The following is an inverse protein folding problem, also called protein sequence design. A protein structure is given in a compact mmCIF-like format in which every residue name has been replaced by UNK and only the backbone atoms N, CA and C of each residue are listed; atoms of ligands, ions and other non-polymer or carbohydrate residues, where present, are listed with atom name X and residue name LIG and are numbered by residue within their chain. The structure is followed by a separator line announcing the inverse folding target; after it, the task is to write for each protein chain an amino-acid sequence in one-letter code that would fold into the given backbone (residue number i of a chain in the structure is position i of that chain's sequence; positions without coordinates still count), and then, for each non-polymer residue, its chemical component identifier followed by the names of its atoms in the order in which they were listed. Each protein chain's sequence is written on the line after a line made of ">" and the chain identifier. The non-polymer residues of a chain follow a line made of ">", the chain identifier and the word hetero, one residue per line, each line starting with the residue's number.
data_IF_795243238014
#
_entry.id   IF_795243238014
#
_cell.length_a   1.000
_cell.length_b   1.000
_cell.length_c   1.000
_cell.angle_alpha   90.00
_cell.angle_beta   90.00
_cell.angle_gamma   90.00
#
_symmetry.space_group_name_H-M   'P 1'
#
loop_
_entity.id
_entity.type
_entity.pdbx_description
1 polymer ?
#
# COMPACT_ATOMS: atom_id res chain seq x y z
N UNK A 1 -7.68 -20.24 16.55
CA UNK A 1 -8.49 -20.26 16.21
C UNK A 1 -9.46 -21.25 16.38
N UNK A 2 -8.75 -22.62 17.36
CA UNK A 2 -9.25 -23.72 17.73
C UNK A 2 -9.96 -23.32 19.08
N UNK A 3 -9.37 -22.57 19.49
CA UNK A 3 -10.33 -22.18 21.20
C UNK A 3 -11.23 -21.45 21.25
N UNK A 4 -11.14 -20.47 20.09
CA UNK A 4 -12.67 -19.80 19.80
C UNK A 4 -13.95 -20.74 19.02
N UNK A 5 -13.57 -21.79 18.21
CA UNK A 5 -14.75 -22.64 17.40
C UNK A 5 -14.40 -23.75 18.49
N UNK A 6 -15.82 -23.54 18.76
CA UNK A 6 -15.73 -25.60 19.62
C UNK A 6 -16.48 -26.27 18.11
N UNK A 7 -15.41 -27.12 17.97
CA UNK A 7 -15.76 -28.44 16.84
C UNK A 7 -17.05 -29.36 17.06
N UNK A 8 -17.41 -29.47 18.04
CA UNK A 8 -18.92 -30.28 18.82
C UNK A 8 -19.60 -29.93 18.40
N UNK A 9 -19.83 -28.31 18.64
CA UNK A 9 -21.38 -27.21 18.43
C UNK A 9 -21.17 -27.20 17.26
N UNK A 10 -20.07 -26.62 16.77
CA UNK A 10 -19.59 -25.75 15.19
C UNK A 10 -20.39 -24.06 15.39
N UNK A 11 -20.33 -23.71 16.49
CA UNK A 11 -20.43 -22.64 17.29
C UNK A 11 -19.21 -21.97 17.90
N UNK A 12 -19.38 -20.51 17.49
CA UNK A 12 -18.85 -19.33 18.20
C UNK A 12 -18.74 -19.06 19.62
N UNK A 13 -17.93 -19.19 20.80
CA UNK A 13 -17.84 -18.99 21.94
C UNK A 13 -17.06 -18.07 22.02
N UNK A 14 -18.40 -16.86 22.01
CA UNK A 14 -17.75 -15.64 22.39
C UNK A 14 -17.40 -15.76 24.00
N UNK A 15 -17.91 -15.92 24.48
CA UNK A 15 -16.96 -16.13 26.11
C UNK A 15 -15.98 -16.65 26.37
N UNK A 16 -15.09 -17.15 25.70
CA UNK A 16 -13.88 -17.79 25.15
C UNK A 16 -13.02 -16.53 24.93
N UNK A 17 -13.57 -15.05 24.33
CA UNK A 17 -12.64 -14.27 23.77
C UNK A 17 -12.52 -12.80 24.87
N UNK A 18 -13.69 -12.90 25.68
CA UNK A 18 -14.04 -11.89 26.55
C UNK A 18 -12.69 -12.23 27.60
N UNK A 19 -11.93 -13.67 27.88
CA UNK A 19 -11.16 -14.00 28.61
C UNK A 19 -9.53 -13.61 28.35
N UNK A 20 -9.41 -13.03 26.98
CA UNK A 20 -8.67 -12.64 26.43
C UNK A 20 -8.14 -10.91 26.09
N UNK A 21 -9.52 -10.38 27.13
CA UNK A 21 -9.76 -9.00 26.88
C UNK A 21 -9.12 -8.76 29.02
N UNK A 22 -7.94 -8.19 28.75
CA UNK A 22 -7.15 -8.10 30.32
C UNK A 22 -6.93 -6.72 30.01
N UNK A 23 -7.56 -5.64 30.17
CA UNK A 23 -7.30 -4.06 30.75
C UNK A 23 -5.93 -3.73 31.49
N UNK A 24 -5.18 -3.90 32.20
CA UNK A 24 -3.89 -3.83 32.65
C UNK A 24 -2.96 -4.12 31.40
N UNK A 25 -3.30 -5.23 30.40
CA UNK A 25 -2.00 -5.77 29.72
C UNK A 25 -2.52 -5.14 28.56
N UNK A 26 -3.63 -4.34 28.00
CA UNK A 26 -3.99 -3.63 27.10
C UNK A 26 -3.21 -2.14 27.26
N UNK A 27 -3.58 -1.69 28.24
CA UNK A 27 -2.53 -0.58 28.65
C UNK A 27 -1.35 -0.26 28.65
N UNK A 28 -0.85 -1.35 29.42
CA UNK A 28 1.04 -1.71 29.02
C UNK A 28 1.54 -1.70 27.49
N UNK A 29 0.45 -2.50 26.92
CA UNK A 29 1.14 -3.13 25.52
C UNK A 29 0.79 -1.74 24.44
N UNK A 30 -0.41 -1.27 24.18
CA UNK A 30 -1.34 -0.28 23.21
C UNK A 30 -0.57 0.99 24.10
N UNK A 31 -1.14 1.15 25.00
CA UNK A 31 -0.40 2.60 25.65
C UNK A 31 0.65 2.65 25.90
N UNK A 32 2.05 1.79 25.93
CA UNK A 32 3.09 1.97 25.88
C UNK A 32 3.52 2.22 24.17
N UNK A 33 3.38 1.12 23.73
CA UNK A 33 3.38 1.50 21.91
C UNK A 33 3.21 2.76 21.48
N UNK A 34 1.66 3.28 21.62
CA UNK A 34 1.27 4.74 21.48
C UNK A 34 2.30 5.87 22.15
N UNK A 35 2.66 5.49 23.75
CA UNK A 35 3.16 6.70 24.23
C UNK A 35 4.37 6.81 23.24
N UNK A 36 5.19 6.22 23.37
CA UNK A 36 6.57 6.06 23.08
C UNK A 36 6.46 6.57 21.23
N UNK A 37 5.49 6.25 20.40
CA UNK A 37 5.60 6.59 18.84
C UNK A 37 4.93 8.09 19.20
N UNK A 38 4.21 8.53 19.89
CA UNK A 38 3.88 9.74 20.27
C UNK A 38 5.39 10.86 20.59
N UNK A 39 6.01 10.41 21.19
CA UNK A 39 7.54 10.97 21.66
C UNK A 39 8.35 10.93 20.40
N UNK A 40 8.41 9.57 19.25
CA UNK A 40 8.91 9.72 18.35
C UNK A 40 8.51 11.01 17.27
N UNK A 41 7.16 10.93 17.15
CA UNK A 41 6.73 11.48 16.05
C UNK A 41 5.12 12.40 16.17
N UNK A 42 5.73 13.55 15.14
CA UNK A 42 4.53 14.39 15.48
C UNK A 42 2.87 14.17 15.29
N UNK A 43 2.08 15.04 16.50
CA UNK A 43 0.54 14.21 16.30
C UNK A 43 0.11 14.02 15.11
N UNK A 44 0.67 15.22 13.85
CA UNK A 44 -0.17 14.95 12.36
C UNK A 44 -0.20 13.53 11.60
N UNK A 45 1.01 13.38 12.45
CA UNK A 45 1.30 11.93 11.37
C UNK A 45 0.25 10.50 12.14
N UNK A 46 -0.31 10.84 13.29
CA UNK A 46 -1.68 9.70 14.07
C UNK A 46 -2.92 10.41 13.25
N UNK A 47 -2.71 11.30 12.84
CA UNK A 47 -4.21 12.01 12.10
C UNK A 47 -4.26 11.24 10.79
N UNK A 48 -3.03 11.11 10.18
CA UNK A 48 -3.17 10.80 8.73
C UNK A 48 -3.32 9.34 8.83
N UNK A 49 -3.51 8.17 9.90
CA UNK A 49 -4.08 6.91 10.24
C UNK A 49 -4.64 6.29 9.45
N UNK A 50 -5.92 7.55 9.51
CA UNK A 50 -7.43 7.59 8.68
C UNK A 50 -7.58 7.64 7.26
N UNK A 51 -6.13 8.59 6.90
CA UNK A 51 -6.27 8.93 5.31
C UNK A 51 -5.54 7.58 4.95
N UNK A 52 -4.26 7.06 5.32
CA UNK A 52 -3.77 5.98 5.19
C UNK A 52 -4.56 4.57 5.34
N UNK A 53 -5.40 3.96 6.01
CA UNK A 53 -6.61 3.21 5.84
C UNK A 53 -7.20 3.50 4.38
N UNK A 54 -8.00 4.64 4.07
CA UNK A 54 -8.60 5.08 2.92
C UNK A 54 -8.17 4.36 2.18
N UNK A 55 -6.60 4.54 1.96
CA UNK A 55 -6.04 4.26 0.19
C UNK A 55 -5.88 2.50 0.78
N UNK A 56 -5.46 1.96 1.83
CA UNK A 56 -5.17 0.56 1.84
C UNK A 56 -6.78 0.14 0.92
N UNK A 57 -7.79 0.36 1.47
CA UNK A 57 -9.43 0.06 1.24
C UNK A 57 -9.63 0.27 -0.10
N UNK A 58 -9.71 1.65 -0.39
CA UNK A 58 -9.73 2.23 -1.60
C UNK A 58 -8.56 3.30 -2.54
N UNK A 59 -7.82 2.10 -3.20
CA UNK A 59 -6.41 2.26 -3.82
C UNK A 59 -6.94 3.36 -4.87
N UNK A 60 -6.20 4.19 -5.55
CA UNK A 60 -6.25 4.95 -6.93
C UNK A 60 -5.44 3.95 -7.90
N UNK A 61 -6.31 3.57 -8.95
CA UNK A 61 -5.51 2.66 -9.46
C UNK A 61 -3.84 3.54 -10.51
N UNK A 62 -3.01 2.79 -10.50
CA UNK A 62 -2.06 3.08 -11.72
C UNK A 62 -1.79 2.00 -11.96
N UNK A 63 -2.26 2.20 -13.33
CA UNK A 63 -2.14 1.17 -14.66
C UNK A 63 -1.09 1.91 -15.29
N UNK A 64 0.45 0.97 -15.42
CA UNK A 64 0.80 1.59 -16.46
C UNK A 64 0.81 1.54 -17.83
N UNK A 65 0.05 0.69 -18.45
CA UNK A 65 0.05 0.79 -19.89
C UNK A 65 -0.96 1.80 -20.20
N UNK A 66 -1.71 2.15 -19.18
CA UNK A 66 -2.86 3.33 -19.86
C UNK A 66 -1.87 4.58 -19.75
N UNK A 67 -0.52 5.06 -18.83
CA UNK A 67 0.43 6.37 -19.41
C UNK A 67 1.26 5.94 -20.50
N UNK A 68 1.58 4.88 -20.92
CA UNK A 68 2.41 4.71 -21.81
C UNK A 68 1.32 4.78 -23.33
N UNK A 69 0.21 4.55 -23.33
CA UNK A 69 -0.71 4.17 -24.49
C UNK A 69 -1.08 6.21 -24.27
N UNK A 70 -0.96 6.72 -23.19
CA UNK A 70 -1.54 8.52 -23.42
C UNK A 70 -0.03 8.63 -23.90
N UNK A 71 1.07 8.81 -23.77
CA UNK A 71 2.39 9.14 -23.83
C UNK A 71 2.55 8.72 -25.38
N UNK A 72 2.82 7.75 -26.18
CA UNK A 72 2.70 7.25 -27.03
C UNK A 72 1.34 8.23 -28.40
N UNK A 73 0.40 8.47 -27.88
CA UNK A 73 -0.53 9.08 -28.42
C UNK A 73 -0.27 10.89 -28.37
N UNK A 74 0.46 11.25 -27.45
CA UNK A 74 0.75 12.29 -27.32
C UNK A 74 2.11 12.59 -27.91
N UNK A 75 3.09 11.99 -28.29
CA UNK A 75 4.41 11.71 -28.51
C UNK A 75 4.04 11.39 -30.42
N UNK A 76 3.01 10.94 -30.34
CA UNK A 76 2.15 10.77 -32.00
C UNK A 76 1.84 12.09 -32.86
N UNK A 77 1.37 13.13 -31.61
CA UNK A 77 0.66 14.18 -32.11
C UNK A 77 1.62 15.52 -32.26
N UNK A 78 2.50 15.45 -30.89
CA UNK A 78 3.78 16.39 -31.22
C UNK A 78 4.60 16.34 -32.66
N UNK A 79 4.89 14.72 -33.14
CA UNK A 79 5.21 14.95 -34.15
C UNK A 79 4.74 15.40 -35.53
N UNK A 80 3.56 15.27 -35.50
CA UNK A 80 3.24 15.47 -36.94
C UNK A 80 2.23 17.09 -36.44
N UNK A 81 2.12 17.77 -35.35
CA UNK A 81 1.65 19.13 -35.65
C UNK A 81 2.37 19.69 -34.67
N UNK A 82 3.66 19.66 -34.08
CA UNK A 82 4.68 20.38 -33.03
C UNK A 82 4.20 20.18 -31.85
N UNK A 83 4.70 20.83 -30.47
CA UNK A 83 4.97 20.66 -29.07
C UNK A 83 3.73 21.58 -28.85
N UNK A 84 3.38 22.23 -29.26
CA UNK A 84 2.34 23.45 -28.91
C UNK A 84 1.29 22.71 -28.79
N UNK A 85 1.24 21.91 -30.16
CA UNK A 85 -0.46 21.39 -29.84
C UNK A 85 -0.71 20.62 -28.77
N UNK A 86 0.32 20.57 -27.95
CA UNK A 86 -0.27 19.72 -26.95
C UNK A 86 -0.79 20.61 -25.65
N UNK A 87 -1.33 21.40 -26.37
CA UNK A 87 -1.59 22.59 -25.08
C UNK A 87 -3.61 21.93 -25.03
N UNK A 88 -3.91 21.86 -26.63
CA UNK A 88 -5.32 21.67 -26.33
C UNK A 88 -5.23 20.08 -25.62
N UNK A 89 -4.69 19.10 -25.77
CA UNK A 89 -4.52 18.11 -25.12
C UNK A 89 -4.59 18.00 -23.17
N UNK A 90 -4.13 18.91 -22.96
CA UNK A 90 -4.07 19.32 -21.55
C UNK A 90 -5.15 18.92 -20.85
N UNK A 91 -6.30 19.54 -21.42
CA UNK A 91 -7.40 19.80 -20.65
C UNK A 91 -8.07 17.73 -20.60
N UNK A 92 -7.54 17.55 -21.13
CA UNK A 92 -8.13 15.29 -21.44
C UNK A 92 -7.37 14.86 -19.92
N UNK A 93 -6.46 15.66 -19.17
CA UNK A 93 -5.45 14.86 -18.80
C UNK A 93 -5.75 15.04 -17.56
N UNK A 94 -6.25 13.72 -17.16
CA UNK A 94 -6.82 13.87 -15.17
C UNK A 94 -5.28 13.85 -14.16
N UNK A 95 -4.47 13.05 -14.71
CA UNK A 95 -3.04 13.32 -13.97
C UNK A 95 -2.49 14.39 -13.40
N UNK A 96 -2.16 14.97 -12.65
CA UNK A 96 -1.84 16.59 -12.21
C UNK A 96 0.04 15.84 -12.44
N UNK A 97 0.31 14.98 -12.45
CA UNK A 97 1.91 15.01 -12.01
C UNK A 97 2.14 14.72 -14.21
N UNK A 98 1.52 14.05 -14.96
CA UNK A 98 1.42 14.05 -16.02
C UNK A 98 1.39 15.49 -17.28
N UNK A 99 0.28 16.22 -16.48
CA UNK A 99 -0.10 17.69 -17.10
C UNK A 99 0.74 18.70 -16.62
N UNK A 100 1.24 18.68 -15.32
CA UNK A 100 2.38 19.88 -15.44
C UNK A 100 3.48 19.48 -15.73
N UNK A 101 3.84 18.52 -16.09
CA UNK A 101 5.51 18.32 -16.83
C UNK A 101 4.77 18.43 -18.58
N UNK A 102 3.83 17.82 -19.01
CA UNK A 102 3.53 18.51 -20.21
C UNK A 102 3.61 19.92 -20.65
N UNK A 103 2.98 20.83 -20.14
CA UNK A 103 3.03 22.05 -19.44
C UNK A 103 4.00 22.60 -19.66
N UNK A 104 5.36 22.23 -18.83
CA UNK A 104 6.75 22.50 -18.93
C UNK A 104 7.33 22.27 -19.80
N UNK A 105 6.66 21.46 -20.84
CA UNK A 105 7.14 21.14 -22.62
C UNK A 105 6.68 22.44 -23.38
N UNK A 106 5.20 22.21 -23.61
CA UNK A 106 4.38 23.18 -24.00
C UNK A 106 5.12 25.07 -23.91
N UNK A 107 5.45 25.11 -22.97
CA UNK A 107 6.17 26.28 -22.57
C UNK A 107 7.79 25.95 -22.84
N UNK A 108 8.21 25.18 -23.70
CA UNK A 108 9.44 25.55 -24.11
C UNK A 108 10.91 25.14 -23.01
N UNK A 109 10.64 24.69 -22.17
CA UNK A 109 11.58 24.89 -20.97
C UNK A 109 12.78 24.45 -21.24
N UNK A 110 13.83 24.34 -21.22
CA UNK A 110 14.84 23.42 -21.37
C UNK A 110 14.94 21.98 -20.61
N UNK A 111 15.13 20.73 -21.59
CA UNK A 111 14.65 19.16 -21.26
C UNK A 111 15.82 19.10 -19.95
N UNK A 112 17.03 19.78 -19.96
CA UNK A 112 17.57 19.50 -18.81
C UNK A 112 16.81 19.93 -17.29
N UNK A 113 16.09 20.94 -17.48
CA UNK A 113 15.82 21.72 -16.51
C UNK A 113 14.31 20.89 -16.14
N UNK A 114 13.49 20.46 -16.68
CA UNK A 114 12.28 19.62 -17.19
C UNK A 114 12.60 18.02 -16.36
N UNK A 115 13.57 17.98 -16.47
CA UNK A 115 14.03 16.61 -15.75
C UNK A 115 14.42 16.94 -14.65
N UNK A 116 14.94 17.67 -14.00
CA UNK A 116 15.52 18.07 -12.96
C UNK A 116 14.41 18.18 -12.00
N UNK A 117 13.69 18.96 -12.61
CA UNK A 117 12.01 19.51 -11.34
C UNK A 117 11.31 18.02 -11.27
N UNK A 118 11.11 17.58 -12.46
CA UNK A 118 10.76 15.90 -12.75
C UNK A 118 11.20 15.35 -11.41
N UNK A 119 12.27 14.68 -11.40
CA UNK A 119 13.60 14.11 -10.43
C UNK A 119 13.31 14.30 -9.21
N UNK A 120 12.87 15.74 -9.18
CA UNK A 120 12.62 15.92 -7.78
C UNK A 120 11.33 16.47 -7.25
N UNK A 121 10.44 16.35 -7.63
CA UNK A 121 8.89 16.04 -7.26
C UNK A 121 8.73 14.18 -7.16
N UNK A 122 9.60 13.66 -7.99
CA UNK A 122 9.62 12.28 -7.96
C UNK A 122 10.33 11.78 -6.17
N UNK A 123 11.42 12.27 -6.22
CA UNK A 123 12.23 12.02 -4.94
C UNK A 123 11.74 12.52 -3.63
N UNK A 124 10.85 13.90 -3.34
CA UNK A 124 10.02 14.50 -2.53
C UNK A 124 8.87 13.39 -2.05
N UNK A 125 8.39 13.19 -3.45
CA UNK A 125 6.60 11.45 -3.17
C UNK A 125 7.52 10.66 -2.30
N UNK A 126 8.89 10.40 -2.79
CA UNK A 126 9.90 8.98 -2.17
C UNK A 126 9.93 8.89 -0.51
N UNK A 127 10.33 10.17 -0.58
CA UNK A 127 10.72 10.60 0.96
C UNK A 127 9.43 10.87 1.97
N UNK A 128 8.30 11.07 1.31
CA UNK A 128 6.95 11.53 2.10
C UNK A 128 6.46 10.41 1.99
N UNK A 129 6.53 9.69 1.33
CA UNK A 129 6.23 7.89 1.43
C UNK A 129 6.92 6.83 1.83
N UNK A 130 8.20 7.16 2.43
CA UNK A 130 9.35 6.64 3.13
C UNK A 130 9.01 7.12 4.08
N UNK A 131 8.75 8.36 5.20
CA UNK A 131 8.55 8.62 6.05
C UNK A 131 7.30 8.08 6.73
N UNK A 132 6.11 8.24 6.03
CA UNK A 132 4.82 7.29 6.39
C UNK A 132 4.76 6.14 6.37
N UNK A 133 5.68 4.94 5.61
CA UNK A 133 5.66 3.71 6.20
C UNK A 133 6.62 3.37 7.49
N UNK A 134 7.24 4.19 7.54
CA UNK A 134 8.36 4.17 8.99
C UNK A 134 8.01 4.57 10.92
N UNK A 135 6.87 5.19 10.14
CA UNK A 135 5.99 5.08 11.50
C UNK A 135 5.29 3.94 11.80
N UNK A 136 5.17 3.04 10.67
CA UNK A 136 4.12 1.78 10.54
C UNK A 136 5.29 0.91 10.76
N UNK A 137 6.75 0.89 10.63
CA UNK A 137 7.35 0.35 11.15
C UNK A 137 7.58 -0.02 12.21
N UNK A 138 8.28 1.27 12.93
CA UNK A 138 8.57 1.77 13.94
C UNK A 138 7.73 1.61 15.03
N UNK A 139 6.10 1.36 14.85
CA UNK A 139 5.26 1.12 15.79
C UNK A 139 5.32 -0.74 15.87
N UNK A 140 5.44 -1.28 14.75
CA UNK A 140 5.88 -2.65 14.42
C UNK A 140 7.08 -3.23 15.21
N UNK A 141 7.96 -2.39 15.94
CA UNK A 141 9.35 -2.49 16.35
C UNK A 141 8.80 -2.40 18.00
N UNK A 142 8.23 -1.58 18.32
CA UNK A 142 8.00 -0.92 19.88
C UNK A 142 7.10 -1.79 20.19
N UNK A 143 5.73 -2.11 19.48
CA UNK A 143 4.93 -3.29 20.07
C UNK A 143 4.98 -4.67 21.01
N UNK A 144 5.94 -5.07 20.14
CA UNK A 144 6.54 -6.39 20.87
C UNK A 144 7.28 -6.11 22.05
N UNK A 145 8.26 -4.93 22.03
CA UNK A 145 9.43 -4.80 23.32
C UNK A 145 8.15 -4.27 24.37
N UNK A 146 7.10 -3.62 23.97
CA UNK A 146 5.76 -3.86 25.30
C UNK A 146 5.30 -4.62 25.90
N UNK A 147 5.33 -5.93 24.68
CA UNK A 147 4.74 -7.38 25.05
C UNK A 147 5.96 -7.75 25.74
N UNK A 148 6.70 -7.90 25.64
CA UNK A 148 8.12 -8.12 26.90
C UNK A 148 7.94 -7.33 27.74
N UNK A 149 8.16 -5.87 27.97
CA UNK A 149 8.12 -4.98 29.59
C UNK A 149 6.88 -5.83 30.19
N UNK A 150 5.61 -6.37 29.66
CA UNK A 150 4.29 -6.15 29.97
C UNK A 150 4.72 -7.95 30.79
N UNK A 151 5.61 -8.83 29.98
CA UNK A 151 5.38 -10.07 30.85
C UNK A 151 6.85 -10.10 32.13
N UNK A 152 8.15 -9.01 31.66
CA UNK A 152 8.49 -9.21 33.02
C UNK A 152 7.65 -8.14 34.67
N UNK A 153 6.64 -7.17 33.89
CA UNK A 153 5.82 -6.30 34.88
C UNK A 153 5.23 -7.49 35.64
N UNK A 154 4.23 -8.43 34.44
CA UNK A 154 3.64 -9.32 35.42
C UNK A 154 4.13 -11.03 35.89
N UNK A 155 5.66 -11.09 35.84
CA UNK A 155 6.53 -12.26 36.74
C UNK A 155 7.15 -10.93 37.98
N UNK A 156 6.94 -10.04 38.03
CA UNK A 156 7.76 -9.37 39.28
C UNK A 156 6.60 -8.83 40.14
N UNK A 157 5.39 -8.92 39.97
CA UNK A 157 3.96 -8.75 40.55
C UNK A 157 3.67 -10.35 40.91
N UNK A 158 3.83 -11.23 40.29
CA UNK A 158 3.56 -13.05 40.32
C UNK A 158 4.83 -13.09 41.57
N UNK A 159 6.41 -12.64 41.21
CA UNK A 159 7.13 -13.02 42.61
C UNK A 159 6.71 -12.29 43.52
N UNK A 160 6.47 -11.27 43.79
CA UNK A 160 6.14 -10.41 44.76
C UNK A 160 5.16 -10.77 46.00
N UNK A 161 4.31 -11.88 45.40
CA UNK A 161 3.19 -12.54 46.11
C UNK A 161 2.94 -13.80 46.12
N UNK A 162 4.37 -14.75 46.31
CA UNK A 162 3.88 -16.30 45.65
C UNK A 162 3.00 -16.78 46.68
N UNK A 163 2.27 -16.13 47.94
CA UNK A 163 1.72 -16.51 48.78
C UNK A 163 0.29 -17.11 48.82
N UNK A 164 -0.33 -15.76 47.60
CA UNK A 164 -1.43 -15.74 47.06
C UNK A 164 -1.87 -16.75 45.54
N UNK A 165 -2.44 -17.31 45.66
CA UNK A 165 -2.81 -17.96 44.38
C UNK A 165 -3.59 -17.15 43.15
N UNK A 166 -4.72 -16.22 43.53
CA UNK A 166 -5.43 -15.19 42.66
C UNK A 166 -3.60 -14.12 41.89
N UNK A 167 -3.27 -13.74 42.83
CA UNK A 167 -2.38 -12.98 42.34
C UNK A 167 -1.27 -13.59 41.75
N UNK A 168 -0.72 -14.66 41.80
CA UNK A 168 -0.46 -15.61 41.21
C UNK A 168 -0.58 -15.76 39.32
N UNK A 169 -2.33 -15.94 39.33
CA UNK A 169 -2.97 -16.48 38.49
C UNK A 169 -2.95 -15.83 37.16
N UNK A 170 -2.95 -14.18 38.34
CA UNK A 170 -3.96 -12.61 37.66
C UNK A 170 -1.87 -12.28 36.85
N UNK A 171 -0.65 -12.23 37.90
CA UNK A 171 0.77 -12.33 36.93
C UNK A 171 1.02 -13.20 35.73
N UNK A 172 0.73 -14.19 36.04
CA UNK A 172 1.57 -15.25 35.01
C UNK A 172 -0.08 -14.35 33.68
N UNK A 173 -1.14 -14.04 33.96
CA UNK A 173 -2.41 -13.83 32.59
C UNK A 173 -1.69 -12.80 32.17
N UNK A 174 -1.49 -11.31 32.80
CA UNK A 174 -0.74 -10.40 32.32
C UNK A 174 0.55 -10.71 31.85
N UNK A 175 1.42 -11.35 32.38
CA UNK A 175 2.67 -11.47 31.14
C UNK A 175 2.53 -12.27 29.91
N UNK A 176 1.44 -13.01 29.63
CA UNK A 176 1.27 -13.70 28.32
C UNK A 176 0.07 -13.32 27.81
N UNK A 177 -0.65 -12.38 27.98
CA UNK A 177 -1.67 -11.68 27.56
C UNK A 177 -0.61 -10.64 26.91
N UNK A 178 0.30 -9.97 27.51
CA UNK A 178 0.91 -8.46 26.71
C UNK A 178 1.32 -8.86 25.66
N UNK A 179 2.27 -10.59 25.59
CA UNK A 179 3.24 -10.40 24.82
C UNK A 179 2.23 -10.46 23.63
N UNK A 180 0.95 -11.55 23.54
CA UNK A 180 -0.18 -11.81 22.46
C UNK A 180 -0.39 -10.34 21.83
N UNK A 181 -0.88 -9.45 22.84
CA UNK A 181 -1.13 -7.98 22.19
C UNK A 181 0.25 -7.29 21.68
N UNK A 182 1.41 -7.50 21.95
CA UNK A 182 2.46 -6.91 21.18
C UNK A 182 2.71 -7.66 20.02
N UNK A 183 2.26 -8.69 20.18
CA UNK A 183 2.62 -9.74 18.44
C UNK A 183 1.70 -9.34 17.78
N UNK A 184 0.25 -9.34 18.20
CA UNK A 184 -1.16 -9.28 17.32
C UNK A 184 -0.88 -7.84 16.53
N UNK A 185 -0.75 -6.75 17.63
CA UNK A 185 -0.51 -5.34 17.33
C UNK A 185 0.69 -5.04 15.92
N UNK A 186 1.87 -5.82 15.92
CA UNK A 186 3.10 -5.47 15.01
C UNK A 186 2.39 -6.43 13.43
N UNK A 187 2.13 -8.01 14.16
CA UNK A 187 1.88 -8.19 12.84
C UNK A 187 0.59 -8.14 11.80
N UNK A 188 -0.17 -8.01 12.81
CA UNK A 188 -1.76 -7.93 11.97
C UNK A 188 -1.91 -6.33 11.89
N UNK A 189 -1.60 -5.43 12.54
CA UNK A 189 -2.30 -3.99 12.32
C UNK A 189 -0.81 -3.49 11.86
N UNK A 190 0.60 -3.42 11.98
CA UNK A 190 1.54 -1.99 12.14
C UNK A 190 2.04 -2.75 10.93
N UNK A 191 2.65 -3.84 10.74
CA UNK A 191 3.41 -4.25 9.26
C UNK A 191 2.35 -5.03 7.91
N UNK A 192 1.64 -5.55 8.46
CA UNK A 192 0.12 -5.25 6.98
C UNK A 192 -0.01 -3.85 6.59
N UNK A 193 -0.09 -2.99 7.47
CA UNK A 193 -0.34 -1.80 6.80
C UNK A 193 0.78 -0.93 6.31
N UNK A 194 2.28 -1.11 6.61
CA UNK A 194 3.67 -0.79 5.94
C UNK A 194 3.93 -1.48 4.74
N UNK A 195 3.51 -2.81 4.55
CA UNK A 195 3.77 -3.43 3.68
C UNK A 195 2.68 -3.14 2.25
N UNK A 196 1.35 -2.27 2.50
CA UNK A 196 0.58 -2.30 1.73
C UNK A 196 0.57 -1.12 1.50
N UNK A 197 1.60 0.05 2.26
CA UNK A 197 1.75 0.94 1.58
C UNK A 197 2.83 1.35 0.76
N UNK A 198 3.36 0.70 1.14
CA UNK A 198 4.65 0.26 0.32
C UNK A 198 4.51 -0.11 -1.11
N UNK A 199 3.83 -1.37 -1.61
CA UNK A 199 2.80 -1.53 -2.82
C UNK A 199 2.62 -0.83 -3.17
N UNK A 200 1.81 0.05 -3.10
CA UNK A 200 1.39 1.37 -3.53
C UNK A 200 1.74 2.55 -3.69
N UNK A 201 3.11 2.55 -2.76
CA UNK A 201 3.76 3.46 -3.30
C UNK A 201 4.89 2.88 -4.59
N UNK A 202 5.22 1.62 -4.54
CA UNK A 202 5.76 1.53 -5.64
C UNK A 202 5.49 1.09 -7.17
N UNK A 203 3.66 1.78 -7.07
CA UNK A 203 3.26 1.45 -8.21
C UNK A 203 2.61 2.47 -8.99
N UNK A 204 2.76 3.11 -7.83
CA UNK A 204 2.78 5.24 -8.23
C UNK A 204 3.94 5.93 -8.53
N UNK A 205 5.17 5.50 -8.09
CA UNK A 205 6.67 5.63 -8.36
C UNK A 205 7.03 5.10 -9.88
N UNK A 206 6.83 4.06 -9.80
CA UNK A 206 6.67 3.58 -11.41
C UNK A 206 6.34 4.08 -12.38
N UNK A 207 4.73 4.69 -12.58
CA UNK A 207 3.84 5.20 -13.05
C UNK A 207 4.46 6.86 -13.35
N UNK A 208 5.01 7.51 -12.31
CA UNK A 208 5.79 8.79 -12.68
C UNK A 208 7.20 8.80 -13.01
N UNK A 209 7.92 7.12 -12.71
CA UNK A 209 8.80 7.18 -13.94
C UNK A 209 8.83 7.21 -15.14
N UNK A 210 7.73 6.30 -15.96
CA UNK A 210 7.52 6.23 -17.19
C UNK A 210 7.43 7.61 -17.62
N UNK A 211 6.29 8.45 -16.76
CA UNK A 211 5.62 9.39 -17.25
C UNK A 211 6.93 10.94 -17.98
N UNK A 212 8.17 10.31 -16.48
CA UNK A 212 9.16 11.15 -17.21
C UNK A 212 10.24 11.21 -17.74
N UNK A 213 10.22 9.78 -18.41
CA UNK A 213 10.90 9.42 -19.26
C UNK A 213 10.32 9.37 -20.44
N UNK A 214 9.20 9.40 -20.88
CA UNK A 214 7.89 9.61 -21.51
C UNK A 214 7.80 11.00 -22.15
N UNK A 215 7.88 11.77 -21.26
CA UNK A 215 7.76 13.45 -21.69
C UNK A 215 9.06 14.12 -21.85
N UNK A 216 10.58 13.18 -21.17
CA UNK A 216 11.37 13.60 -22.16
C UNK A 216 11.68 13.38 -23.48
N UNK A 217 11.48 12.05 -23.73
CA UNK A 217 11.51 12.15 -25.15
C UNK A 217 10.65 12.27 -26.15
N UNK A 218 9.50 12.95 -25.41
CA UNK A 218 9.14 13.30 -26.40
C UNK A 218 9.35 15.19 -26.54
N UNK A 219 10.15 15.61 -25.71
CA UNK A 219 10.81 16.75 -26.18
C UNK A 219 11.69 16.74 -26.44
N UNK A 220 12.54 15.38 -26.67
CA UNK A 220 13.82 15.61 -27.59
C UNK A 220 13.33 14.67 -29.09
N UNK A 221 11.99 14.78 -29.36
CA UNK A 221 11.69 14.26 -30.83
C UNK A 221 11.60 13.21 -30.96
N UNK A 222 11.83 12.20 -30.33
CA UNK A 222 12.09 10.73 -30.47
C UNK A 222 10.87 10.19 -31.29
N UNK A 223 11.08 9.13 -31.75
CA UNK A 223 9.71 8.12 -32.74
C UNK A 223 9.25 7.64 -31.35
N UNK A 224 7.69 7.86 -31.68
CA UNK A 224 6.37 7.26 -30.71
C UNK A 224 6.73 5.91 -30.36
N UNK A 225 7.57 4.95 -31.58
CA UNK A 225 7.32 3.69 -31.37
C UNK A 225 8.53 3.25 -31.14
N UNK A 226 9.91 4.04 -30.65
CA UNK A 226 10.92 3.92 -29.65
C UNK A 226 10.24 4.12 -28.65
N UNK A 227 10.06 5.23 -28.25
CA UNK A 227 9.52 5.58 -27.38
C UNK A 227 8.37 5.18 -26.41
N UNK A 228 7.68 3.69 -26.93
CA UNK A 228 6.72 2.80 -26.58
C UNK A 228 7.53 1.64 -25.98
N UNK A 229 8.44 1.56 -27.13
CA UNK A 229 9.29 0.35 -26.49
C UNK A 229 10.45 0.59 -25.29
N UNK A 230 10.95 1.42 -25.52
CA UNK A 230 11.90 2.20 -24.07
C UNK A 230 11.12 2.30 -23.12
N UNK A 231 9.66 2.58 -22.96
CA UNK A 231 8.07 2.68 -21.40
C UNK A 231 8.20 1.08 -21.21
N UNK A 232 7.98 0.60 -22.48
CA UNK A 232 8.16 -1.38 -21.66
C UNK A 232 8.87 -2.28 -21.85
N UNK A 233 10.46 -1.18 -21.74
CA UNK A 233 11.55 -2.18 -21.16
C UNK A 233 11.43 -1.82 -19.54
N UNK A 234 11.17 -0.49 -19.19
CA UNK A 234 10.87 0.15 -17.47
C UNK A 234 10.13 -0.80 -16.93
N UNK A 235 8.99 -1.38 -17.44
CA UNK A 235 8.46 -2.30 -16.96
C UNK A 235 9.03 -3.68 -16.39
N UNK A 236 8.27 -3.84 -15.04
CA UNK A 236 8.88 -4.83 -14.42
C UNK A 236 8.98 -6.52 -14.78
N UNK A 237 9.02 -7.48 -15.31
CA UNK A 237 9.16 -8.71 -16.29
C UNK A 237 7.40 -9.34 -16.17
N UNK A 238 6.81 -9.02 -14.58
CA UNK A 238 5.70 -9.61 -14.32
C UNK A 238 4.35 -8.39 -15.09
N UNK A 239 4.83 -7.39 -15.36
CA UNK A 239 3.90 -6.21 -16.07
C UNK A 239 3.97 -6.06 -17.76
N UNK A 240 4.94 -6.79 -18.32
CA UNK A 240 5.49 -7.09 -19.75
C UNK A 240 4.10 -7.63 -20.47
N UNK A 241 3.76 -6.95 -21.32
CA UNK A 241 2.86 -8.21 -22.37
C UNK A 241 3.81 -9.47 -22.19
N UNK A 242 2.73 -10.47 -22.85
CA UNK A 242 3.62 -11.65 -23.56
C UNK A 242 4.20 -11.14 -24.75
N UNK A 243 5.13 -11.29 -25.40
CA UNK A 243 5.75 -11.12 -26.46
C UNK A 243 4.46 -12.49 -27.52
N UNK A 244 3.83 -12.06 -28.45
CA UNK A 244 3.59 -13.03 -29.15
C UNK A 244 1.57 -12.33 -29.67
N UNK A 245 1.22 -11.51 -28.69
CA UNK A 245 -0.24 -11.36 -28.62
C UNK A 245 -0.52 -9.75 -29.30
N UNK A 246 -0.50 -9.85 -30.66
CA UNK A 246 -1.55 -8.22 -31.53
C UNK A 246 -2.73 -8.02 -30.42
N UNK A 247 -2.90 -6.63 -29.88
CA UNK A 247 -4.45 -6.24 -29.20
C UNK A 247 -5.87 -6.60 -30.93
N UNK A 248 -5.89 -7.74 -30.44
CA UNK A 248 -7.02 -8.45 -31.03
C UNK A 248 -7.86 -9.29 -29.79
N UNK A 249 -9.32 -8.07 -29.69
CA UNK A 249 -10.44 -8.93 -28.78
C UNK A 249 -10.10 -9.31 -27.45
N UNK A 250 -10.40 -9.10 -26.57
CA UNK A 250 -11.33 -9.72 -25.31
C UNK A 250 -12.80 -9.48 -25.27
N UNK A 251 -13.21 -10.71 -25.82
CA UNK A 251 -14.69 -10.70 -26.04
C UNK A 251 -14.80 -11.22 -24.74
N UNK A 252 -15.93 -10.74 -24.02
CA UNK A 252 -16.30 -11.17 -23.18
C UNK A 252 -16.55 -12.59 -22.66
N UNK A 253 -16.04 -13.32 -21.65
CA UNK A 253 -16.70 -14.78 -21.57
C UNK A 253 -18.61 -14.78 -21.10
N UNK A 254 -19.01 -15.63 -22.41
CA UNK A 254 -20.50 -15.44 -22.42
C UNK A 254 -20.71 -16.46 -21.37
N UNK A 255 -21.82 -16.18 -20.12
CA UNK A 255 -22.48 -16.95 -19.48
C UNK A 255 -23.07 -18.72 -20.14
N UNK A 256 -22.36 -19.37 -19.50
CA UNK A 256 -22.91 -20.60 -20.10
C UNK A 256 -24.30 -21.16 -19.75
N UNK A 257 -25.36 -21.59 -21.10
CA UNK A 257 -26.44 -22.00 -21.06
C UNK A 257 -26.54 -23.16 -20.04
N UNK A 258 -27.16 -23.25 -19.25
CA UNK A 258 -27.64 -24.70 -18.31
C UNK A 258 -27.98 -25.20 -19.72
N UNK A 259 -27.65 -26.37 -19.96
CA UNK A 259 -28.59 -27.96 -20.41
C UNK A 259 -29.10 -28.11 -19.70
N UNK A 260 -31.08 -27.80 -19.61
CA UNK A 260 -31.85 -28.83 -19.02
C UNK A 260 -31.71 -30.05 -19.57
N UNK A 261 -31.53 -31.14 -18.72
CA UNK A 261 -31.64 -33.13 -18.89
C UNK A 261 -33.21 -32.81 -18.40
N UNK A 262 -33.90 -33.75 -19.89
CA UNK A 262 -34.93 -34.21 -19.96
C UNK A 262 -34.87 -35.57 -19.75
N UNK A 263 -35.89 -35.92 -18.85
CA UNK A 263 -35.76 -37.18 -18.35
C UNK A 263 -36.88 -37.91 -19.45
N UNK A 264 -36.56 -38.84 -20.30
CA UNK A 264 -37.39 -40.03 -20.66
C UNK A 264 -37.29 -40.83 -19.87
N UNK A 265 -38.67 -41.23 -19.91
CA UNK A 265 -39.31 -42.67 -19.01
C UNK A 265 -38.67 -44.42 -19.62
N UNK A 266 -38.51 -44.98 -20.05
CA UNK A 266 -38.57 -46.27 -19.57
C UNK A 266 -38.71 -47.29 -18.75
#
# INVERSE_FOLDING_TARGET
>A
FGMIFDSDTMRFVWTNIVAFLHVPSLLITVGGTVSVMMLSYPAKNFAKIGKHLKIIFKPRKYEPKQYIDQIVELATEARMKGLLSLEDKLQDIEDPFLHSSLMLVVDSVDVEKVRVLMETEINQLDERHALDREFYEKGAAYAPAFGMIGTLIGLILMLGNMQDVDTLASGMATALITTLYGSLLANVFFLPVANKLKVRHDEEYLCKCLIMEGIIAIQEGDNPKFIEEKLYKLLPVSKKPEDGEPAENVEKPKKGRKKRRERVSE
#
